data_IF_316110848020
#
_entry.id   IF_316110848020
#
_cell.length_a   1.000
_cell.length_b   1.000
_cell.length_c   1.000
_cell.angle_alpha   90.00
_cell.angle_beta   90.00
_cell.angle_gamma   90.00
#
_symmetry.space_group_name_H-M   'P 1'
#
loop_
_entity.id
_entity.type
_entity.pdbx_description
1 polymer ?
#
# COMPACT_ATOMS: atom_id res chain seq x y z
N UNK A 1 -12.17 -8.77 11.91
CA UNK A 1 -11.81 -9.94 10.65
C UNK A 1 -10.36 -9.57 10.97
N UNK A 2 -9.30 -10.91 11.53
CA UNK A 2 -8.44 -11.52 11.87
C UNK A 2 -7.08 -10.17 11.25
N UNK A 3 -6.74 -9.70 11.06
CA UNK A 3 -4.90 -9.02 11.13
C UNK A 3 -4.32 -10.03 11.67
N UNK A 4 -4.16 -10.81 10.82
CA UNK A 4 -3.00 -11.84 11.29
C UNK A 4 -1.74 -11.78 10.41
N UNK A 5 -0.80 -11.15 11.50
CA UNK A 5 0.77 -11.31 10.76
C UNK A 5 1.13 -12.96 10.81
N UNK A 6 0.25 -13.58 9.94
CA UNK A 6 0.95 -15.29 9.92
C UNK A 6 1.77 -15.29 8.88
N UNK A 7 2.90 -14.84 8.63
CA UNK A 7 3.67 -14.94 7.46
C UNK A 7 4.80 -13.94 7.74
N UNK A 8 5.24 -14.49 8.79
CA UNK A 8 6.73 -14.46 9.57
C UNK A 8 7.61 -14.88 7.84
N UNK A 9 7.53 -14.59 6.74
CA UNK A 9 7.86 -15.25 6.04
C UNK A 9 9.53 -15.19 6.25
N UNK A 10 9.66 -16.78 6.33
CA UNK A 10 11.20 -16.67 5.95
C UNK A 10 12.17 -15.94 4.64
N UNK A 11 12.00 -14.66 4.95
CA UNK A 11 12.32 -13.37 3.81
C UNK A 11 14.16 -14.40 3.62
N UNK A 12 14.39 -14.35 2.98
CA UNK A 12 15.65 -14.49 2.17
C UNK A 12 16.63 -12.33 2.77
N UNK A 13 18.07 -13.26 2.90
CA UNK A 13 18.59 -11.56 3.72
C UNK A 13 18.96 -10.90 2.39
N UNK A 14 18.61 -10.68 1.57
CA UNK A 14 18.41 -9.32 0.62
C UNK A 14 17.03 -9.35 0.38
N UNK A 15 15.76 -9.92 0.51
CA UNK A 15 14.90 -9.45 1.03
C UNK A 15 14.86 -8.11 2.48
N UNK A 16 15.14 -8.76 3.10
CA UNK A 16 15.38 -7.97 4.62
C UNK A 16 16.37 -6.93 4.42
N UNK A 17 17.34 -6.70 3.39
CA UNK A 17 18.00 -5.49 3.47
C UNK A 17 17.67 -4.19 2.38
N UNK A 18 16.39 -5.05 1.63
CA UNK A 18 15.67 -3.79 0.50
C UNK A 18 14.74 -3.55 1.29
N UNK A 19 14.09 -4.33 2.09
CA UNK A 19 13.02 -3.20 3.12
C UNK A 19 13.64 -2.47 4.01
N UNK A 20 14.82 -2.54 4.64
CA UNK A 20 15.68 -1.69 5.35
C UNK A 20 16.11 -0.58 4.89
N UNK A 21 16.50 -0.79 3.38
CA UNK A 21 16.86 0.35 2.79
C UNK A 21 15.53 1.51 2.30
N UNK A 22 14.49 0.53 2.03
CA UNK A 22 12.95 1.58 1.67
C UNK A 22 12.76 1.99 3.19
N UNK A 23 12.75 1.56 4.04
CA UNK A 23 12.45 2.14 5.44
C UNK A 23 13.71 3.33 5.50
N UNK A 24 14.77 3.30 5.31
CA UNK A 24 15.65 4.69 5.39
C UNK A 24 15.37 5.35 4.40
N UNK A 25 14.91 5.09 3.30
CA UNK A 25 14.46 5.98 2.43
C UNK A 25 13.23 6.70 2.81
N UNK A 26 12.23 6.29 3.08
CA UNK A 26 10.70 6.49 3.93
C UNK A 26 11.21 7.49 4.44
N UNK A 27 11.71 7.34 5.73
CA UNK A 27 12.50 7.75 6.86
C UNK A 27 13.05 9.49 6.50
N UNK A 28 14.10 9.30 5.13
CA UNK A 28 14.38 10.57 5.08
C UNK A 28 14.28 11.11 3.83
N UNK A 29 12.58 10.94 3.72
CA UNK A 29 12.07 11.30 2.29
C UNK A 29 11.17 12.17 3.56
N UNK A 30 11.22 13.24 3.32
CA UNK A 30 10.28 14.13 3.36
C UNK A 30 8.51 14.12 2.85
N UNK A 31 7.84 14.48 3.88
CA UNK A 31 6.49 14.09 3.15
C UNK A 31 6.23 15.28 2.39
N UNK A 32 5.81 15.08 0.97
CA UNK A 32 5.39 15.73 0.13
C UNK A 32 3.94 15.85 0.64
N UNK A 33 3.82 17.33 1.05
CA UNK A 33 2.83 18.23 0.77
C UNK A 33 1.80 18.26 -0.47
N UNK A 34 0.99 16.96 -0.66
CA UNK A 34 0.51 16.87 -1.55
C UNK A 34 -0.95 16.99 -1.21
N UNK A 35 -1.73 17.76 -2.21
CA UNK A 35 -3.21 18.29 -1.41
C UNK A 35 -4.41 17.43 -1.45
N UNK A 36 -4.78 17.12 -0.19
CA UNK A 36 -5.89 16.18 -0.30
C UNK A 36 -6.71 15.52 -1.12
N UNK A 37 -6.36 14.37 -1.94
CA UNK A 37 -7.49 14.09 -2.75
C UNK A 37 -9.14 14.24 -2.40
N UNK A 38 -9.71 15.18 -2.61
CA UNK A 38 -11.08 15.06 -2.33
C UNK A 38 -12.28 14.61 -3.30
N UNK A 39 -13.35 13.84 -2.52
CA UNK A 39 -13.68 12.67 -3.69
C UNK A 39 -13.33 11.33 -3.89
N UNK A 40 -12.44 11.19 -3.87
CA UNK A 40 -11.56 10.06 -4.13
C UNK A 40 -11.71 8.57 -2.99
N UNK A 41 -12.03 7.75 -3.78
CA UNK A 41 -11.70 6.08 -3.11
C UNK A 41 -10.38 6.33 -2.17
N UNK A 42 -10.57 6.11 -0.52
CA UNK A 42 -9.33 6.20 -0.04
C UNK A 42 -8.24 4.35 -0.46
N UNK A 43 -7.21 4.70 -1.04
CA UNK A 43 -6.12 3.92 -1.13
C UNK A 43 -5.97 4.66 -2.94
N UNK A 44 -4.85 3.53 -3.05
CA UNK A 44 -4.50 3.45 -4.64
C UNK A 44 -5.54 3.39 -5.38
N UNK A 45 -5.71 4.39 -6.71
CA UNK A 45 -6.51 4.31 -7.68
C UNK A 45 -7.15 2.69 -8.17
N UNK A 46 -8.09 3.03 -8.34
CA UNK A 46 -8.61 1.37 -8.45
C UNK A 46 -8.78 0.97 -9.93
N UNK A 47 -8.35 1.72 -11.10
CA UNK A 47 -7.76 1.59 -12.33
C UNK A 47 -6.37 1.16 -12.54
N UNK A 48 -5.31 1.41 -11.84
CA UNK A 48 -4.33 0.83 -11.44
C UNK A 48 -3.59 -0.63 -11.12
N UNK A 49 -5.08 -0.83 -10.18
CA UNK A 49 -4.46 -2.03 -9.35
C UNK A 49 -5.77 -3.00 -9.67
N UNK A 50 -6.72 -3.28 -10.29
CA UNK A 50 -7.85 -4.13 -10.46
C UNK A 50 -8.98 -3.99 -9.63
N UNK A 51 -9.04 -3.59 -8.82
CA UNK A 51 -9.73 -3.63 -7.88
C UNK A 51 -11.43 -2.64 -7.81
N UNK A 52 -12.01 -2.76 -8.96
CA UNK A 52 -13.43 -2.81 -9.47
C UNK A 52 -14.22 -3.08 -8.33
N UNK A 53 -14.30 -3.51 -7.06
CA UNK A 53 -15.41 -4.09 -6.15
C UNK A 53 -15.58 -3.30 -4.99
N UNK A 54 -16.64 -3.07 -4.80
CA UNK A 54 -17.04 -2.34 -3.66
C UNK A 54 -17.74 -2.77 -2.94
N UNK A 55 -17.42 -3.83 -1.06
CA UNK A 55 -18.75 -5.15 -0.93
C UNK A 55 -18.74 -6.24 -2.09
N UNK A 56 -18.02 -6.66 -3.03
CA UNK A 56 -19.01 -7.73 -3.82
C UNK A 56 -19.34 -6.69 -4.79
N UNK A 57 -20.20 -5.71 -4.91
CA UNK A 57 -20.54 -4.93 -6.54
C UNK A 57 -19.28 -4.57 -7.33
N UNK A 58 -19.00 -4.50 -8.21
CA UNK A 58 -18.32 -4.49 -9.46
C UNK A 58 -18.94 -2.84 -9.52
N UNK A 59 -18.31 -1.81 -9.36
CA UNK A 59 -18.62 -0.02 -9.39
C UNK A 59 -17.53 0.50 -10.33
N UNK A 60 -18.36 1.06 -11.35
CA UNK A 60 -17.67 2.18 -12.55
C UNK A 60 -18.15 3.41 -11.90
N UNK A 61 -17.13 4.77 -11.55
CA UNK A 61 -17.25 5.54 -11.32
C UNK A 61 -18.11 6.09 -9.97
#
# INVERSE_FOLDING_TARGET
MSDQPEDKRDLPPAALRALAEAEERRKNAQAAELPTELGGRDGPEPVRYGDWEKKGLAIDF
#
